data_IF_289896789948
#
_entry.id   IF_289896789948
#
_cell.length_a   1.000
_cell.length_b   1.000
_cell.length_c   1.000
_cell.angle_alpha   90.00
_cell.angle_beta   90.00
_cell.angle_gamma   90.00
#
_symmetry.space_group_name_H-M   'P 1'
#
loop_
_entity.id
_entity.type
_entity.pdbx_description
1 polymer ?
#
# COMPACT_ATOMS: atom_id res chain seq x y z
N UNK A 1 -11.70 5.77 -9.23
CA UNK A 1 -10.31 5.34 -8.82
C UNK A 1 -10.01 5.08 -7.66
N UNK A 2 -10.09 3.37 -7.52
CA UNK A 2 -9.67 2.93 -6.16
C UNK A 2 -8.89 2.99 -5.54
N UNK A 3 -8.57 2.16 -4.19
CA UNK A 3 -7.82 2.68 -3.25
C UNK A 3 -6.32 2.09 -3.81
N UNK A 4 -6.80 0.90 -4.11
CA UNK A 4 -4.80 0.24 -5.26
C UNK A 4 -4.78 1.24 -6.30
N UNK A 5 -5.45 1.80 -7.21
CA UNK A 5 -4.80 2.62 -8.16
C UNK A 5 -4.43 3.75 -7.62
N UNK A 6 -5.09 4.21 -6.39
CA UNK A 6 -4.48 5.55 -6.03
C UNK A 6 -2.90 5.35 -5.47
N UNK A 7 -2.99 4.41 -4.41
CA UNK A 7 -1.73 4.31 -3.88
C UNK A 7 -0.62 3.90 -5.69
N UNK A 8 -0.97 2.95 -6.38
CA UNK A 8 0.05 2.61 -7.63
C UNK A 8 0.51 3.92 -8.39
N UNK A 9 -0.65 4.97 -8.47
CA UNK A 9 -0.31 6.08 -8.81
C UNK A 9 0.89 6.73 -8.06
N UNK A 10 0.54 6.86 -6.76
CA UNK A 10 1.44 7.72 -5.83
C UNK A 10 2.74 6.87 -5.37
N UNK A 11 2.69 6.02 -5.37
CA UNK A 11 3.97 5.03 -5.54
C UNK A 11 5.02 5.36 -6.39
N UNK A 12 4.25 5.31 -7.92
CA UNK A 12 4.83 5.72 -8.97
C UNK A 12 5.65 6.98 -9.07
N UNK A 13 4.82 7.96 -9.06
CA UNK A 13 4.99 9.67 -8.22
C UNK A 13 6.54 9.49 -7.51
N UNK A 14 6.25 8.84 -6.83
CA UNK A 14 6.86 8.67 -5.69
C UNK A 14 8.17 8.14 -6.00
N UNK A 15 8.56 7.50 -7.09
CA UNK A 15 9.68 6.70 -7.62
C UNK A 15 9.98 5.42 -6.43
N UNK A 16 8.64 4.73 -5.92
CA UNK A 16 8.53 3.26 -5.64
C UNK A 16 8.43 2.33 -6.44
N UNK A 17 8.74 0.99 -6.28
CA UNK A 17 8.48 0.26 -7.01
C UNK A 17 7.63 -0.72 -6.19
N UNK A 18 6.87 -1.75 -7.02
CA UNK A 18 5.97 -2.10 -6.77
C UNK A 18 5.94 -3.37 -7.18
N UNK A 19 6.22 -4.45 -6.29
CA UNK A 19 5.65 -6.02 -6.98
C UNK A 19 4.67 -6.28 -6.41
N UNK A 20 4.04 -7.39 -6.82
CA UNK A 20 3.21 -8.83 -6.40
C UNK A 20 3.76 -9.52 -6.39
N UNK A 21 3.26 -9.91 -4.75
CA UNK A 21 4.04 -10.93 -3.64
C UNK A 21 3.41 -12.26 -3.87
N UNK A 22 2.16 -12.55 -4.93
CA UNK A 22 1.37 -13.69 -5.12
C UNK A 22 0.13 -13.80 -4.04
N UNK A 23 -1.00 -14.38 -4.85
CA UNK A 23 -1.99 -14.72 -4.84
C UNK A 23 -2.05 -16.28 -4.75
N UNK A 24 -2.37 -16.70 -3.56
CA UNK A 24 -2.61 -18.22 -2.99
C UNK A 24 -4.21 -17.85 -1.76
N UNK A 25 -5.08 -18.32 -2.55
CA UNK A 25 -6.02 -18.53 -2.00
C UNK A 25 -6.62 -17.59 -0.91
N UNK A 26 -6.28 -16.41 -0.67
CA UNK A 26 -7.32 -15.37 0.40
C UNK A 26 -7.81 -14.26 -0.63
N UNK A 27 -9.19 -13.95 -0.41
CA UNK A 27 -9.44 -13.02 -0.83
C UNK A 27 -8.60 -11.62 -1.12
N UNK A 28 -7.58 -11.35 -1.07
CA UNK A 28 -6.91 -10.30 -0.76
C UNK A 28 -5.68 -10.17 -2.11
N UNK A 29 -5.46 -9.60 -2.61
CA UNK A 29 -4.10 -8.84 -3.36
C UNK A 29 -3.13 -8.16 -2.41
N UNK A 30 -1.73 -9.29 -2.35
CA UNK A 30 -0.93 -9.21 -1.96
C UNK A 30 0.48 -7.61 -2.64
N UNK A 31 0.22 -6.66 -1.83
CA UNK A 31 1.82 -5.67 -3.21
C UNK A 31 2.71 -5.34 -2.12
N UNK A 32 3.78 -5.41 -2.14
CA UNK A 32 5.28 -5.00 -1.75
C UNK A 32 5.14 -3.72 -2.37
N UNK A 33 5.39 -2.18 -1.80
CA UNK A 33 6.07 -1.34 -2.16
C UNK A 33 7.10 -0.68 -1.86
N UNK A 34 8.45 -1.06 -2.40
CA UNK A 34 9.87 -0.93 -2.19
C UNK A 34 10.71 0.51 -3.06
N UNK A 35 11.46 1.78 -2.33
CA UNK A 35 11.99 2.19 -2.16
C UNK A 35 13.68 2.02 -1.74
N UNK A 36 14.57 2.01 -2.87
CA UNK A 36 16.08 1.87 -2.55
C UNK A 36 16.53 3.09 -1.78
N UNK A 37 16.21 4.12 -2.18
CA UNK A 37 17.00 4.83 -1.27
C UNK A 37 15.43 6.46 -1.22
N UNK A 38 15.68 6.69 0.40
CA UNK A 38 16.30 6.22 0.84
C UNK A 38 15.59 4.30 1.31
N UNK A 39 16.07 3.52 1.64
CA UNK A 39 15.87 2.00 1.88
C UNK A 39 14.72 1.98 3.09
N UNK A 40 13.44 1.63 1.91
CA UNK A 40 12.15 1.32 2.60
C UNK A 40 11.33 0.65 2.21
N UNK A 41 10.63 -0.27 2.88
CA UNK A 41 9.63 -1.33 2.07
C UNK A 41 7.82 -0.98 2.86
N UNK A 42 7.25 -1.52 2.58
CA UNK A 42 5.62 -2.02 2.73
C UNK A 42 5.45 -3.24 2.20
N UNK A 43 4.13 -3.58 3.04
CA UNK A 43 3.41 -4.46 2.38
C UNK A 43 1.99 -4.14 2.57
N UNK A 44 1.39 -4.04 1.50
CA UNK A 44 -0.15 -3.57 1.25
C UNK A 44 -0.95 -4.84 1.01
N UNK A 45 -2.18 -5.09 1.35
CA UNK A 45 -3.14 -5.76 1.52
C UNK A 45 -4.41 -5.29 0.78
N UNK A 46 -5.16 -5.53 -0.29
CA UNK A 46 -6.40 -4.66 -1.44
C UNK A 46 -7.16 -6.17 -1.40
N UNK A 47 -8.50 -5.41 -1.34
CA UNK A 47 -9.49 -6.63 -1.55
C UNK A 47 -9.79 -6.90 -2.99
N UNK A 48 -10.30 -7.46 -3.29
CA UNK A 48 -10.80 -7.76 -5.13
C UNK A 48 -11.39 -6.86 -5.34
N UNK A 49 -11.87 -5.74 -5.19
CA UNK A 49 -12.62 -4.63 -5.42
C UNK A 49 -11.28 -3.16 -5.21
N UNK A 50 -10.43 -3.55 -4.69
CA UNK A 50 -9.16 -2.73 -4.91
C UNK A 50 -9.13 -1.64 -3.92
N UNK A 51 -9.80 -2.16 -2.34
CA UNK A 51 -10.20 -1.00 -0.98
C UNK A 51 -8.77 -1.70 -0.23
N UNK A 52 -8.31 -0.86 0.49
CA UNK A 52 -7.13 -1.20 1.12
C UNK A 52 -7.54 -2.10 2.83
N UNK A 53 -6.81 -3.12 2.73
CA UNK A 53 -7.30 -3.71 3.93
C UNK A 53 -6.02 -4.00 4.98
N UNK A 54 -5.21 -3.51 4.41
CA UNK A 54 -3.79 -4.39 5.88
C UNK A 54 -2.67 -3.28 4.97
N UNK A 55 -2.06 -2.57 5.46
CA UNK A 55 -0.56 -2.08 5.47
C UNK A 55 0.32 -1.95 6.53
N UNK A 56 1.64 -2.32 6.48
CA UNK A 56 2.86 -2.70 7.27
C UNK A 56 4.33 -2.26 6.85
N UNK A 57 4.88 -1.77 7.48
CA UNK A 57 5.92 -1.34 6.82
C UNK A 57 6.60 -0.19 8.00
N UNK A 58 7.74 0.21 8.03
CA UNK A 58 8.55 0.74 8.98
C UNK A 58 7.60 2.16 9.18
N UNK A 59 7.15 2.90 10.32
CA UNK A 59 6.66 3.85 9.84
C UNK A 59 5.22 3.70 9.59
N UNK A 60 4.26 2.53 8.83
CA UNK A 60 2.74 2.02 8.68
C UNK A 60 2.72 0.95 9.68
N UNK A 61 1.56 1.39 10.54
CA UNK A 61 1.57 0.48 11.06
C UNK A 61 -0.35 0.37 10.85
N UNK A 62 -1.05 -0.16 9.95
CA UNK A 62 -2.26 0.23 9.44
C UNK A 62 -3.03 -1.01 9.79
N UNK A 63 -3.68 -1.80 10.85
CA UNK A 63 -4.53 -3.07 10.11
C UNK A 63 -6.29 -2.25 10.64
N UNK A 64 -6.86 -2.67 9.02
CA UNK A 64 -7.71 -2.26 8.82
C UNK A 64 -8.81 -2.97 9.52
N UNK A 65 -9.71 -2.55 10.65
CA UNK A 65 -10.78 -3.67 10.80
C UNK A 65 -12.09 -3.43 10.29
N UNK A 66 -11.97 -2.34 9.40
CA UNK A 66 -12.95 -1.58 8.19
C UNK A 66 -12.41 -0.91 6.93
N UNK A 67 -12.91 -1.80 5.87
CA UNK A 67 -11.98 -1.91 4.87
C UNK A 67 -12.86 -0.65 3.89
N UNK A 68 -11.09 -0.19 3.49
CA UNK A 68 -11.53 1.18 2.57
C UNK A 68 -11.38 2.52 3.70
N UNK A 69 -11.43 2.25 4.79
CA UNK A 69 -11.03 3.37 5.74
C UNK A 69 -10.22 4.35 5.20
N UNK A 70 -10.90 5.54 5.02
CA UNK A 70 -9.96 7.15 4.13
C UNK A 70 -8.78 7.35 4.79
N UNK A 71 -8.97 7.59 6.16
CA UNK A 71 -7.85 7.25 7.31
C UNK A 71 -6.50 6.53 7.16
N UNK A 72 -6.80 5.19 6.63
CA UNK A 72 -5.96 4.08 6.14
C UNK A 72 -4.93 4.41 5.32
N UNK A 73 -5.86 5.04 4.28
CA UNK A 73 -5.53 4.69 2.56
C UNK A 73 -4.38 6.36 2.84
N UNK A 74 -4.93 7.48 3.57
CA UNK A 74 -4.34 8.93 3.62
C UNK A 74 -2.79 8.53 4.40
N UNK A 75 -3.14 7.70 5.29
CA UNK A 75 -1.44 7.26 6.11
C UNK A 75 -0.69 6.14 5.10
N UNK A 76 -1.13 5.95 4.31
CA UNK A 76 -0.65 4.98 3.16
C UNK A 76 0.17 5.83 2.02
N UNK A 77 -0.53 6.74 1.52
CA UNK A 77 -0.77 7.93 0.96
C UNK A 77 0.88 8.82 1.33
N UNK A 78 0.42 9.32 2.44
CA UNK A 78 1.44 10.18 3.32
C UNK A 78 2.71 9.06 3.37
N UNK A 79 2.52 8.47 3.82
CA UNK A 79 3.95 7.52 3.68
C UNK A 79 4.86 7.54 2.39
N UNK A 80 4.65 7.24 1.15
CA UNK A 80 4.83 7.12 -0.10
C UNK A 80 5.15 8.24 -0.63
N UNK A 81 4.55 9.74 -0.10
CA UNK A 81 5.03 10.96 -0.52
C UNK A 81 6.16 11.25 0.32
N UNK A 82 6.68 10.76 1.85
CA UNK A 82 7.38 11.18 2.40
C UNK A 82 8.52 11.52 1.64
N UNK A 83 8.80 12.89 1.60
CA UNK A 83 10.23 12.67 1.16
C UNK A 83 11.53 12.17 1.95
N UNK A 84 12.31 11.75 1.62
CA UNK A 84 13.94 11.15 2.50
C UNK A 84 13.95 11.87 3.75
#
# INVERSE_FOLDING_TARGET
>A
MTGRENVECEAREAGWELKAIGVGDASDDLVRVFRAVPHRSAVLSFSKSGDLFYADGVGINVASITIGAKAAMDQVVAYLRHPA
#
